data_IF_500723656106
#
_entry.id   IF_500723656106
#
_cell.length_a   1.000
_cell.length_b   1.000
_cell.length_c   1.000
_cell.angle_alpha   90.00
_cell.angle_beta   90.00
_cell.angle_gamma   90.00
#
_symmetry.space_group_name_H-M   'P 1'
#
loop_
_entity.id
_entity.type
_entity.pdbx_description
1 polymer ?
#
# COMPACT_ATOMS: atom_id res chain seq x y z
N UNK A 1 45.38 -17.10 50.12
CA UNK A 1 43.83 -16.20 50.18
C UNK A 1 43.68 -15.45 49.05
N UNK A 2 41.92 -15.27 49.27
CA UNK A 2 41.15 -14.86 47.93
C UNK A 2 41.36 -13.81 47.12
N UNK A 3 41.25 -13.92 46.05
CA UNK A 3 40.64 -13.31 44.79
C UNK A 3 39.72 -12.73 45.44
N UNK A 4 40.00 -11.16 44.73
CA UNK A 4 38.75 -9.97 44.87
C UNK A 4 38.46 -9.66 43.33
N UNK A 5 37.29 -10.24 42.52
CA UNK A 5 36.72 -9.45 41.52
C UNK A 5 36.01 -8.72 42.26
N UNK A 6 36.06 -7.31 41.35
CA UNK A 6 35.23 -6.28 41.45
C UNK A 6 33.72 -6.14 40.67
N UNK A 7 32.77 -6.06 41.24
CA UNK A 7 31.62 -6.47 40.69
C UNK A 7 30.64 -5.55 40.26
N UNK A 8 31.25 -4.09 39.71
CA UNK A 8 30.54 -3.13 39.74
C UNK A 8 29.79 -3.29 38.50
N UNK A 9 28.73 -3.93 38.40
CA UNK A 9 27.67 -4.35 37.46
C UNK A 9 27.80 -3.28 36.29
N UNK A 10 27.40 -3.61 35.07
CA UNK A 10 27.36 -3.08 33.83
C UNK A 10 25.63 -3.14 33.77
N UNK A 11 24.94 -1.94 33.81
CA UNK A 11 23.70 -1.28 33.40
C UNK A 11 23.59 -1.08 32.03
N UNK A 12 23.91 -1.44 31.05
CA UNK A 12 23.63 -1.48 29.64
C UNK A 12 21.94 -1.68 29.53
N UNK A 13 20.63 -1.01 30.15
CA UNK A 13 19.43 -1.21 30.18
C UNK A 13 19.42 -0.85 28.41
N UNK A 14 19.17 -1.93 28.01
CA UNK A 14 18.40 -2.39 26.60
C UNK A 14 17.05 -1.58 26.35
N UNK A 15 16.69 -0.63 26.12
CA UNK A 15 15.55 -0.38 25.64
C UNK A 15 14.98 -0.98 24.48
N UNK A 16 14.47 -2.31 25.16
CA UNK A 16 13.51 -3.37 23.62
C UNK A 16 12.01 -1.83 23.30
N UNK A 17 12.55 -1.37 22.30
CA UNK A 17 11.11 -0.95 21.33
C UNK A 17 9.94 -2.29 20.94
N UNK A 18 9.67 -2.25 21.62
CA UNK A 18 8.68 -3.41 21.03
C UNK A 18 7.83 -2.88 20.06
N UNK A 19 7.77 -3.40 18.96
CA UNK A 19 7.23 -2.76 17.45
C UNK A 19 5.86 -2.98 17.68
N UNK A 20 5.30 -1.75 17.81
CA UNK A 20 3.59 -0.97 18.11
C UNK A 20 2.90 -2.10 17.33
N UNK A 21 1.68 -3.30 17.61
CA UNK A 21 0.79 -4.06 17.29
C UNK A 21 0.27 -2.54 16.72
N UNK A 22 0.17 -2.81 14.98
CA UNK A 22 -0.64 -1.54 14.25
C UNK A 22 -2.52 -2.66 14.35
N UNK A 23 -2.97 -2.06 14.91
CA UNK A 23 -4.43 -1.96 15.00
C UNK A 23 -4.78 -3.18 13.61
N UNK A 24 -5.43 -3.93 13.38
CA UNK A 24 -6.11 -4.57 12.26
C UNK A 24 -7.24 -3.82 11.67
N UNK A 25 -7.84 -3.21 12.14
CA UNK A 25 -9.30 -2.25 12.28
C UNK A 25 -8.98 -1.30 10.82
N UNK A 26 -8.45 -1.98 9.83
CA UNK A 26 -8.21 -1.23 8.60
C UNK A 26 -7.07 -0.43 8.89
N UNK A 27 -6.77 0.27 7.09
CA UNK A 27 -5.88 1.30 7.07
C UNK A 27 -6.26 2.94 7.72
N UNK A 28 -6.18 3.17 8.86
CA UNK A 28 -6.05 4.45 9.01
C UNK A 28 -6.20 6.11 8.11
N UNK A 29 -7.35 6.91 8.17
CA UNK A 29 -7.17 8.02 7.31
C UNK A 29 -5.71 8.69 7.59
N UNK A 30 -4.84 9.07 6.71
CA UNK A 30 -4.29 9.86 6.97
C UNK A 30 -4.51 11.36 5.48
N UNK A 31 -3.85 12.39 6.11
CA UNK A 31 -3.73 13.71 4.90
C UNK A 31 -5.27 13.35 4.66
N UNK A 32 -5.36 14.60 2.98
CA UNK A 32 -6.79 14.32 2.71
C UNK A 32 -7.15 13.34 1.63
N UNK A 33 -6.01 12.09 1.31
CA UNK A 33 -6.57 11.89 0.47
C UNK A 33 -6.20 10.15 0.81
N UNK A 34 -5.31 9.52 1.59
CA UNK A 34 -5.22 8.57 2.45
C UNK A 34 -6.19 7.77 3.31
N UNK A 35 -7.35 7.15 2.74
CA UNK A 35 -8.24 6.15 3.07
C UNK A 35 -9.38 5.78 2.56
N UNK A 36 -10.29 5.46 3.33
CA UNK A 36 -11.77 5.03 2.48
C UNK A 36 -12.44 5.61 1.97
N UNK A 37 -12.59 6.97 2.81
CA UNK A 37 -13.86 7.89 3.03
C UNK A 37 -13.25 9.29 2.05
N UNK A 38 -12.13 9.57 1.63
CA UNK A 38 -11.90 10.66 0.90
C UNK A 38 -11.17 10.85 -0.43
N UNK A 39 -11.42 9.62 -0.94
CA UNK A 39 -10.99 9.61 -2.77
C UNK A 39 -11.70 9.82 -3.39
N UNK A 40 -11.84 9.66 -4.82
CA UNK A 40 -12.85 9.64 -5.80
C UNK A 40 -13.56 8.50 -6.01
N UNK A 41 -14.41 8.39 -6.12
CA UNK A 41 -15.86 7.56 -6.35
C UNK A 41 -15.39 6.82 -8.04
N UNK A 42 -15.93 5.64 -8.15
CA UNK A 42 -15.04 5.51 -9.81
C UNK A 42 -16.22 6.36 -10.39
N UNK A 43 -15.72 6.85 -11.51
CA UNK A 43 -16.66 7.50 -12.55
C UNK A 43 -17.35 9.16 -11.98
N UNK A 44 -16.49 9.52 -11.16
CA UNK A 44 -16.97 10.49 -10.40
C UNK A 44 -15.92 11.31 -10.22
N UNK A 45 -16.24 12.76 -10.63
CA UNK A 45 -14.88 13.81 -10.56
C UNK A 45 -14.38 14.02 -9.46
N UNK A 46 -12.86 13.46 -9.18
CA UNK A 46 -12.05 13.74 -8.02
C UNK A 46 -12.24 15.14 -7.61
N UNK A 47 -11.99 15.12 -6.04
CA UNK A 47 -12.38 16.43 -5.24
C UNK A 47 -10.58 17.22 -5.97
N UNK A 48 -11.03 18.54 -5.75
CA UNK A 48 -10.15 19.64 -5.57
C UNK A 48 -9.21 19.90 -4.50
N UNK A 49 -8.66 18.80 -3.85
CA UNK A 49 -7.67 19.30 -2.47
C UNK A 49 -6.20 19.20 -2.95
N UNK A 50 -5.35 19.57 -2.70
CA UNK A 50 -3.62 19.73 -2.42
C UNK A 50 -3.57 18.26 -1.49
N UNK A 51 -2.68 17.87 -1.87
CA UNK A 51 -1.76 17.08 -1.21
C UNK A 51 -0.87 17.33 0.30
N UNK A 52 -1.18 17.07 1.44
CA UNK A 52 -0.22 17.86 2.47
C UNK A 52 0.87 16.98 2.53
N UNK A 53 1.71 15.49 1.96
CA UNK A 53 2.74 15.62 1.97
C UNK A 53 2.88 14.76 0.57
N UNK A 54 4.23 13.57 0.56
CA UNK A 54 4.28 12.94 -0.38
C UNK A 54 3.38 11.71 -0.79
N UNK A 55 3.53 11.53 0.70
CA UNK A 55 2.24 9.87 1.26
C UNK A 55 1.18 9.88 1.01
N UNK A 56 0.70 11.27 1.44
CA UNK A 56 -0.92 12.00 0.59
C UNK A 56 -1.06 11.98 -0.97
N UNK A 57 -0.14 12.53 -1.68
CA UNK A 57 0.50 12.93 -3.06
C UNK A 57 -0.02 10.97 -3.48
N UNK A 58 0.74 9.55 -3.39
CA UNK A 58 0.75 9.11 -3.50
C UNK A 58 -0.68 8.31 -3.09
N UNK A 59 -1.60 8.67 -2.39
CA UNK A 59 -2.66 8.22 -2.36
C UNK A 59 -3.92 9.06 -3.36
N UNK A 60 -3.76 9.84 -3.79
CA UNK A 60 -4.19 10.93 -4.30
C UNK A 60 -4.18 10.34 -5.98
N UNK A 61 -2.85 10.07 -6.25
CA UNK A 61 -2.48 9.14 -7.61
C UNK A 61 -3.46 7.69 -7.51
N UNK A 62 -3.23 7.36 -6.40
CA UNK A 62 -3.85 5.44 -6.44
C UNK A 62 -5.46 5.76 -6.29
N UNK A 63 -6.27 6.79 -5.81
CA UNK A 63 -7.67 7.11 -5.84
C UNK A 63 -7.83 7.59 -7.17
N UNK A 64 -7.33 8.07 -8.12
CA UNK A 64 -7.41 8.89 -9.31
C UNK A 64 -7.21 7.78 -10.25
N UNK A 65 -6.60 6.34 -10.07
CA UNK A 65 -6.22 5.54 -11.04
C UNK A 65 -7.59 4.22 -10.55
N UNK A 66 -7.77 4.11 -9.64
CA UNK A 66 -9.08 3.69 -8.98
C UNK A 66 -10.13 4.47 -9.98
N UNK A 67 -10.44 5.54 -9.70
CA UNK A 67 -11.36 6.56 -10.41
C UNK A 67 -11.45 5.82 -11.84
N UNK A 68 -10.97 6.06 -12.64
CA UNK A 68 -10.25 5.72 -14.00
C UNK A 68 -10.64 3.93 -14.49
N UNK A 69 -10.26 3.45 -13.50
CA UNK A 69 -9.79 2.01 -14.12
C UNK A 69 -11.16 0.78 -13.42
N UNK A 70 -11.55 1.77 -12.42
CA UNK A 70 -12.27 0.67 -11.21
C UNK A 70 -11.47 0.40 -10.09
N UNK A 71 -12.63 -0.22 -9.26
CA UNK A 71 -12.19 -0.81 -8.16
C UNK A 71 -10.87 -2.44 -8.29
N UNK A 72 -10.41 -2.51 -6.90
CA UNK A 72 -9.37 -3.80 -7.40
C UNK A 72 -8.84 -3.84 -8.42
N UNK A 73 -7.90 -3.15 -8.51
CA UNK A 73 -7.14 -3.20 -9.89
C UNK A 73 -5.52 -3.27 -9.41
N UNK A 74 -4.87 -4.28 -10.14
CA UNK A 74 -3.99 -4.85 -9.89
C UNK A 74 -2.91 -3.77 -10.41
N UNK A 75 -2.80 -3.24 -11.40
CA UNK A 75 -1.97 -1.82 -11.59
C UNK A 75 -1.91 -1.03 -10.84
N UNK A 76 -3.40 -0.48 -10.35
CA UNK A 76 -3.39 0.61 -9.50
C UNK A 76 -2.73 0.07 -8.25
N UNK A 77 -2.55 -0.49 -7.88
CA UNK A 77 -2.35 -0.99 -6.17
C UNK A 77 -0.78 -1.22 -6.49
N UNK A 78 -0.39 -1.71 -7.45
CA UNK A 78 1.03 -1.93 -7.78
C UNK A 78 1.78 -0.92 -8.07
N UNK A 79 1.77 0.76 -8.65
CA UNK A 79 1.81 1.60 -8.70
C UNK A 79 1.89 2.26 -7.28
N UNK A 80 0.73 2.31 -6.64
CA UNK A 80 0.93 2.43 -5.51
C UNK A 80 1.97 2.10 -4.57
N UNK A 81 2.24 0.68 -4.59
CA UNK A 81 3.20 -0.04 -3.59
C UNK A 81 4.85 0.46 -4.27
N UNK A 82 4.74 0.53 -5.55
CA UNK A 82 5.89 0.92 -6.54
C UNK A 82 6.62 2.56 -5.31
N UNK A 83 5.92 3.57 -5.43
CA UNK A 83 5.76 4.97 -5.17
C UNK A 83 5.64 5.49 -3.78
N UNK A 84 5.05 4.70 -2.96
CA UNK A 84 4.98 4.40 -1.45
C UNK A 84 5.72 4.25 -1.04
N UNK A 85 7.49 3.69 -0.48
CA UNK A 85 7.99 3.74 0.09
C UNK A 85 9.10 5.32 -0.39
N UNK A 86 9.12 5.35 -1.61
CA UNK A 86 10.02 6.70 -1.62
C UNK A 86 9.12 8.11 -1.16
N UNK A 87 8.08 8.14 -1.26
CA UNK A 87 7.28 9.00 -1.00
C UNK A 87 7.99 10.19 0.54
N UNK A 88 8.13 10.86 0.03
CA UNK A 88 8.59 12.03 1.45
C UNK A 88 7.26 12.36 2.84
N UNK A 89 7.79 12.06 4.30
CA UNK A 89 6.73 11.98 5.14
C UNK A 89 6.89 13.72 5.87
N UNK A 90 5.94 13.98 6.15
CA UNK A 90 5.80 15.86 6.73
C UNK A 90 5.35 15.51 8.02
N UNK A 91 5.14 14.28 9.22
CA UNK A 91 4.69 13.79 10.22
C UNK A 91 5.15 12.31 10.66
N UNK A 92 5.17 12.24 12.16
CA UNK A 92 5.85 11.08 12.26
C UNK A 92 4.47 9.89 11.83
N UNK A 93 3.25 10.37 12.23
CA UNK A 93 1.69 9.47 11.34
C UNK A 93 2.44 8.92 9.81
N UNK A 94 2.55 9.71 9.21
CA UNK A 94 3.04 9.18 7.75
C UNK A 94 3.75 8.18 7.77
N UNK A 95 4.60 7.85 8.77
CA UNK A 95 5.32 6.51 8.44
C UNK A 95 4.73 5.33 9.27
N UNK A 96 3.57 5.40 9.81
CA UNK A 96 3.16 4.46 10.64
C UNK A 96 2.06 4.14 9.63
N UNK A 97 1.52 5.23 8.85
CA UNK A 97 0.85 5.27 7.99
C UNK A 97 1.46 3.82 6.47
N UNK A 98 2.47 4.54 6.42
CA UNK A 98 3.36 3.76 4.66
C UNK A 98 3.46 2.48 5.21
N UNK A 99 3.92 2.07 6.17
CA UNK A 99 4.23 0.46 7.13
C UNK A 99 2.93 -0.03 6.90
N UNK A 100 1.81 0.46 7.55
CA UNK A 100 0.47 -0.46 7.49
C UNK A 100 0.13 -0.15 6.06
N UNK A 101 0.12 0.57 5.68
CA UNK A 101 -0.70 0.38 3.88
C UNK A 101 0.31 -0.70 2.86
N UNK A 102 1.49 -0.21 3.15
CA UNK A 102 2.68 -1.80 2.45
C UNK A 102 2.12 -3.23 3.13
N UNK A 103 1.89 -3.12 4.06
CA UNK A 103 1.51 -4.51 4.73
C UNK A 103 -0.10 -5.14 4.12
N UNK A 104 -0.68 -4.30 4.40
CA UNK A 104 -2.17 -4.34 3.80
C UNK A 104 -2.04 -4.56 2.58
N UNK A 105 -1.40 -3.91 1.54
CA UNK A 105 -2.25 -3.67 -0.18
C UNK A 105 -0.86 -4.99 -0.64
N UNK A 106 0.70 -5.57 -0.39
CA UNK A 106 0.93 -6.55 -0.25
C UNK A 106 0.19 -7.72 -0.12
N UNK A 107 -1.04 -8.03 0.39
CA UNK A 107 -2.18 -9.20 0.70
C UNK A 107 -3.29 -9.06 -0.21
N UNK A 108 -3.58 -7.51 -0.08
CA UNK A 108 -4.89 -7.09 -0.99
C UNK A 108 -5.10 -8.22 -1.89
N UNK A 109 -6.38 -8.54 -2.65
CA UNK A 109 -6.49 -9.05 -3.36
C UNK A 109 -6.93 -8.10 -4.60
N UNK A 110 -6.85 -8.66 -5.84
CA UNK A 110 -6.61 -7.94 -6.72
C UNK A 110 -7.21 -8.19 -8.37
N UNK A 111 -7.53 -7.95 -9.26
CA UNK A 111 -7.81 -8.62 -10.50
C UNK A 111 -7.05 -8.07 -11.50
N UNK A 112 -6.47 -8.61 -12.37
CA UNK A 112 -6.24 -8.27 -13.74
C UNK A 112 -7.29 -8.52 -15.13
N UNK A 113 -6.84 -8.06 -16.36
CA UNK A 113 -7.68 -8.63 -17.40
C UNK A 113 -6.34 -8.74 -18.54
N UNK A 114 -6.28 -10.38 -18.58
CA UNK A 114 -5.67 -10.59 -19.59
C UNK A 114 -6.75 -10.98 -21.21
N UNK A 115 -5.97 -10.62 -22.34
CA UNK A 115 -6.67 -10.82 -23.48
C UNK A 115 -6.26 -12.42 -23.34
N UNK A 116 -7.52 -13.67 -23.74
CA UNK A 116 -6.97 -14.84 -24.54
C UNK A 116 -7.91 -14.93 -25.16
N UNK A 117 -7.20 -15.54 -26.10
CA UNK A 117 -7.29 -15.70 -27.61
C UNK A 117 -7.30 -17.43 -27.60
N UNK A 118 -8.18 -17.89 -28.31
CA UNK A 118 -8.49 -19.54 -28.81
C UNK A 118 -8.62 -19.75 -30.33
N UNK A 119 -8.55 -20.23 -30.78
CA UNK A 119 -8.62 -20.43 -32.70
C UNK A 119 -9.68 -21.10 -32.42
N UNK A 120 -10.76 -20.12 -34.06
CA UNK A 120 -11.74 -20.12 -33.79
C UNK A 120 -12.21 -19.67 -35.47
N UNK A 121 -12.39 -20.67 -36.28
CA UNK A 121 -12.97 -20.81 -37.37
C UNK A 121 -12.07 -20.21 -38.24
N UNK A 122 -10.72 -20.42 -38.39
CA UNK A 122 -9.95 -19.99 -39.86
C UNK A 122 -9.08 -18.35 -39.03
N UNK A 123 -9.55 -17.96 -37.65
CA UNK A 123 -8.65 -16.88 -37.02
C UNK A 123 -8.61 -17.53 -35.82
N UNK A 124 -8.50 -15.92 -35.01
CA UNK A 124 -8.39 -16.19 -33.62
C UNK A 124 -9.60 -15.17 -32.81
N UNK A 125 -10.03 -15.93 -31.92
CA UNK A 125 -11.09 -14.98 -31.11
C UNK A 125 -10.90 -15.00 -29.89
N UNK A 126 -11.01 -13.58 -29.20
CA UNK A 126 -10.42 -13.22 -28.00
C UNK A 126 -11.05 -12.35 -26.92
N UNK A 127 -10.77 -12.93 -26.20
CA UNK A 127 -12.01 -12.49 -24.78
C UNK A 127 -10.77 -12.04 -23.48
N UNK A 128 -11.76 -11.14 -22.76
CA UNK A 128 -10.84 -10.01 -21.33
C UNK A 128 -11.15 -11.06 -20.32
N UNK A 129 -10.05 -12.17 -19.74
CA UNK A 129 -10.67 -13.08 -18.50
C UNK A 129 -10.20 -12.52 -17.34
N UNK A 130 -10.66 -11.91 -16.54
CA UNK A 130 -9.99 -12.13 -15.26
C UNK A 130 -9.31 -12.74 -14.40
N UNK A 131 -8.15 -12.56 -14.00
CA UNK A 131 -7.13 -13.32 -13.20
C UNK A 131 -7.14 -12.29 -11.81
N UNK A 132 -7.23 -13.36 -10.55
CA UNK A 132 -6.79 -12.81 -9.65
C UNK A 132 -5.36 -12.43 -9.14
N UNK A 133 -5.11 -11.50 -8.73
CA UNK A 133 -3.78 -11.21 -7.87
C UNK A 133 -3.73 -10.55 -6.96
N UNK A 134 -2.48 -10.40 -5.90
CA UNK A 134 -2.48 -10.15 -5.43
C UNK A 134 -1.42 -8.21 -5.50
N UNK A 135 -1.74 -6.94 -4.75
CA UNK A 135 -1.51 -5.83 -4.68
C UNK A 135 0.42 -5.61 -4.74
N UNK A 136 0.32 -5.12 -5.22
CA UNK A 136 2.22 -5.16 -5.39
C UNK A 136 2.97 -5.92 -6.02
N UNK A 137 2.42 -6.56 -7.21
CA UNK A 137 2.80 -7.67 -8.29
C UNK A 137 2.34 -6.74 -9.37
N UNK A 138 3.83 -6.30 -9.88
CA UNK A 138 3.80 -6.19 -11.70
C UNK A 138 3.16 -7.06 -12.66
N UNK A 139 2.57 -8.67 -12.02
CA UNK A 139 1.78 -9.02 -12.75
C UNK A 139 0.66 -9.34 -12.43
N UNK A 140 -0.45 -9.76 -13.07
CA UNK A 140 -0.83 -10.93 -13.41
C UNK A 140 -0.43 -11.29 -14.36
#
# INVERSE_FOLDING_TARGET
MMMQFNWKVLLLTAVVVAPAAVPTSGLANYGNWCGYSRGCGVGTPCPVMDCRDGVDCVCKEHDRCLNQHGYHKCGCDFHFMRDLPGASCSTPECHAYKAAALAVFQKKPCECRKKHCIPWFGGKKCWKIKYPGLGGKPNC
#
